data_IF_388072214400
#
_entry.id   IF_388072214400
#
_cell.length_a   1.000
_cell.length_b   1.000
_cell.length_c   1.000
_cell.angle_alpha   90.00
_cell.angle_beta   90.00
_cell.angle_gamma   90.00
#
_symmetry.space_group_name_H-M   'P 1'
#
loop_
_entity.id
_entity.type
_entity.pdbx_description
1 polymer ?
#
# COMPACT_ATOMS: atom_id res chain seq x y z
N UNK A 1 0.00 -15.36 11.20
CA UNK A 1 0.40 -13.99 10.72
C UNK A 1 1.60 -12.98 10.83
N UNK A 2 2.71 -12.25 10.61
CA UNK A 2 3.66 -12.03 11.14
C UNK A 2 3.79 -10.51 10.90
N UNK A 3 4.24 -9.69 11.70
CA UNK A 3 4.40 -8.28 11.38
C UNK A 3 5.74 -8.33 11.12
N UNK A 4 6.30 -7.53 10.22
CA UNK A 4 7.98 -7.14 9.70
C UNK A 4 7.89 -5.72 9.83
N UNK A 5 8.66 -4.95 11.24
CA UNK A 5 9.14 -3.75 11.11
C UNK A 5 10.25 -3.55 10.22
N UNK A 6 10.18 -2.68 9.00
CA UNK A 6 11.08 -2.01 8.23
C UNK A 6 11.26 -0.33 8.10
N UNK A 7 12.71 -0.24 8.85
CA UNK A 7 12.79 1.18 9.35
C UNK A 7 11.59 2.02 10.46
N UNK A 8 11.47 1.50 11.04
CA UNK A 8 10.14 1.74 11.99
C UNK A 8 9.00 1.75 11.64
N UNK A 9 8.66 1.10 10.17
CA UNK A 9 7.36 1.33 9.54
C UNK A 9 6.99 -0.45 9.98
N UNK A 10 5.52 -0.19 9.87
CA UNK A 10 4.89 -1.72 10.09
C UNK A 10 4.58 -2.19 8.65
N UNK A 11 4.76 -3.31 8.51
CA UNK A 11 4.53 -4.13 7.41
C UNK A 11 3.43 -5.72 7.88
N UNK A 12 2.70 -5.77 7.36
CA UNK A 12 1.90 -6.73 7.75
C UNK A 12 1.14 -8.00 6.71
N UNK A 13 2.23 -9.23 7.22
CA UNK A 13 2.00 -10.26 6.26
C UNK A 13 1.66 -11.76 6.78
N UNK A 14 0.43 -12.10 5.83
CA UNK A 14 -0.75 -12.91 5.86
C UNK A 14 -0.52 -14.14 4.79
N UNK A 15 -0.30 -14.88 5.30
CA UNK A 15 -0.62 -16.11 4.26
C UNK A 15 -1.73 -17.17 4.68
N UNK A 16 -3.03 -17.41 3.84
CA UNK A 16 -3.84 -17.92 3.66
C UNK A 16 -3.71 -19.15 3.25
N UNK A 17 -3.35 -20.10 3.57
CA UNK A 17 -3.44 -21.65 3.97
C UNK A 17 -4.70 -21.88 3.12
N UNK A 18 -4.57 -22.92 1.85
CA UNK A 18 -5.82 -23.31 0.92
C UNK A 18 -6.52 -22.51 0.25
N UNK A 19 -5.97 -21.56 -0.17
CA UNK A 19 -6.42 -20.82 -1.00
C UNK A 19 -6.47 -20.89 -2.64
N UNK A 20 -6.27 -22.18 -3.04
CA UNK A 20 -6.24 -22.77 -4.09
C UNK A 20 -8.10 -22.42 -4.96
N UNK A 21 -8.55 -22.49 -4.64
CA UNK A 21 -9.72 -22.56 -5.21
C UNK A 21 -9.97 -21.06 -5.03
N UNK A 22 -10.08 -20.49 -4.38
CA UNK A 22 -10.18 -18.61 -4.21
C UNK A 22 -9.70 -18.24 -5.22
N UNK A 23 -8.00 -18.81 -5.31
CA UNK A 23 -7.50 -18.03 -6.14
C UNK A 23 -7.53 -18.12 -7.62
N UNK A 24 -8.16 -19.55 -7.90
CA UNK A 24 -9.03 -19.97 -9.02
C UNK A 24 -9.93 -18.98 -10.11
N UNK A 25 -10.70 -18.95 -9.06
CA UNK A 25 -12.19 -18.01 -9.35
C UNK A 25 -11.91 -16.72 -9.22
N UNK A 26 -10.79 -16.41 -8.22
CA UNK A 26 -10.25 -14.66 -8.69
C UNK A 26 -9.52 -14.64 -9.91
N UNK A 27 -9.23 -15.53 -10.25
CA UNK A 27 -8.27 -15.50 -11.73
C UNK A 27 -9.27 -14.83 -12.74
N UNK A 28 -9.83 -16.13 -13.12
CA UNK A 28 -10.94 -16.50 -13.80
C UNK A 28 -11.72 -15.55 -14.11
N UNK A 29 -12.34 -14.73 -12.88
CA UNK A 29 -12.86 -13.50 -13.20
C UNK A 29 -11.84 -12.22 -13.46
N UNK A 30 -10.96 -11.87 -13.06
CA UNK A 30 -9.96 -10.91 -13.70
C UNK A 30 -9.87 -11.01 -15.14
N UNK A 31 -8.87 -12.15 -15.18
CA UNK A 31 -8.78 -12.12 -16.89
C UNK A 31 -10.33 -12.57 -17.58
N UNK A 32 -11.64 -12.66 -17.03
CA UNK A 32 -12.79 -12.27 -17.67
C UNK A 32 -12.79 -11.01 -18.07
N UNK A 33 -12.69 -9.86 -17.07
CA UNK A 33 -12.68 -8.64 -17.06
C UNK A 33 -11.58 -7.67 -18.00
N UNK A 34 -10.17 -8.47 -18.10
CA UNK A 34 -9.15 -7.89 -18.58
C UNK A 34 -9.14 -8.40 -20.24
N UNK A 35 -10.27 -9.27 -20.38
CA UNK A 35 -10.66 -9.68 -21.99
C UNK A 35 -11.81 -8.42 -22.08
N UNK A 36 -12.46 -7.60 -21.52
CA UNK A 36 -13.50 -6.79 -21.85
C UNK A 36 -13.23 -5.28 -21.86
N UNK A 37 -12.03 -4.94 -21.28
CA UNK A 37 -11.82 -3.81 -20.95
C UNK A 37 -10.39 -3.71 -21.14
N UNK A 38 -9.46 -2.34 -21.41
CA UNK A 38 -8.50 -1.81 -22.11
C UNK A 38 -7.58 -2.09 -20.44
N UNK A 39 -8.15 -1.59 -19.42
CA UNK A 39 -8.00 -1.46 -17.86
C UNK A 39 -7.99 -0.11 -18.50
N UNK A 40 -6.93 0.52 -16.94
CA UNK A 40 -6.19 1.94 -16.96
C UNK A 40 -4.97 1.89 -16.82
N UNK A 41 -4.44 3.18 -16.96
CA UNK A 41 -2.60 3.28 -17.29
C UNK A 41 -2.62 4.54 -15.89
N UNK A 42 -1.56 3.63 -14.77
CA UNK A 42 -1.32 4.11 -13.71
C UNK A 42 0.39 4.66 -13.19
N UNK A 43 0.78 3.48 -12.77
CA UNK A 43 2.03 3.11 -12.30
C UNK A 43 2.33 2.23 -13.00
N UNK A 44 1.23 1.05 -13.49
CA UNK A 44 1.73 0.33 -14.62
C UNK A 44 2.51 0.33 -16.11
N UNK A 45 3.13 -0.71 -16.23
CA UNK A 45 4.16 -0.41 -17.86
C UNK A 45 3.95 -1.85 -17.97
N UNK A 46 3.04 -1.92 -18.87
CA UNK A 46 3.40 -3.20 -20.03
C UNK A 46 2.06 -4.51 -19.40
N UNK A 47 1.27 -4.01 -18.29
CA UNK A 47 0.72 -4.83 -17.26
C UNK A 47 -1.02 -4.02 -17.57
N UNK A 48 -1.55 -4.91 -17.58
CA UNK A 48 -3.33 -4.64 -17.48
C UNK A 48 -3.61 -4.29 -15.90
N UNK A 49 -4.34 -3.09 -15.79
CA UNK A 49 -4.53 -2.64 -14.40
C UNK A 49 -6.36 -2.28 -14.16
N UNK A 50 -7.14 -3.06 -13.81
CA UNK A 50 -8.84 -2.84 -13.95
C UNK A 50 -8.78 -1.08 -13.33
N UNK A 51 -9.75 -0.78 -13.24
CA UNK A 51 -10.70 0.20 -12.44
C UNK A 51 -10.59 -0.15 -11.01
N UNK A 52 -10.49 0.92 -10.04
CA UNK A 52 -10.28 1.22 -9.14
C UNK A 52 -11.95 0.76 -8.47
N UNK A 53 -12.70 -0.31 -8.60
CA UNK A 53 -13.81 -0.77 -8.67
C UNK A 53 -14.52 -2.23 -8.31
N UNK A 54 -13.06 -2.91 -7.96
CA UNK A 54 -13.19 -4.30 -7.57
C UNK A 54 -14.17 -4.69 -6.11
N UNK A 55 -14.34 -3.95 -5.40
CA UNK A 55 -15.00 -4.19 -4.71
C UNK A 55 -16.75 -4.26 -4.53
N UNK A 56 -17.01 -3.30 -5.84
CA UNK A 56 -18.42 -3.45 -6.65
C UNK A 56 -18.95 -4.81 -7.52
N UNK A 57 -17.53 -5.86 -7.32
CA UNK A 57 -17.44 -6.73 -8.27
C UNK A 57 -18.71 -7.85 -7.39
N UNK A 58 -19.57 -8.46 -8.25
CA UNK A 58 -20.56 -9.24 -7.45
C UNK A 58 -20.18 -11.02 -7.66
N UNK A 59 -19.26 -10.96 -8.59
CA UNK A 59 -18.74 -12.41 -8.22
C UNK A 59 -18.11 -13.17 -6.95
N UNK A 60 -18.55 -14.22 -6.48
CA UNK A 60 -18.57 -14.96 -5.10
C UNK A 60 -17.03 -14.80 -4.76
N UNK A 61 -15.83 -15.19 -5.47
CA UNK A 61 -14.57 -15.38 -5.16
C UNK A 61 -14.19 -13.89 -4.56
N UNK A 62 -14.95 -12.88 -4.84
CA UNK A 62 -14.82 -11.32 -4.84
C UNK A 62 -15.03 -10.98 -3.12
N UNK A 63 -16.42 -11.29 -2.63
CA UNK A 63 -17.24 -11.41 -1.76
C UNK A 63 -15.79 -12.32 -0.64
N UNK A 64 -15.68 -13.32 -1.09
CA UNK A 64 -14.49 -13.81 0.00
C UNK A 64 -13.44 -13.50 0.30
N UNK A 65 -13.09 -12.87 -0.52
CA UNK A 65 -11.49 -12.05 -0.71
C UNK A 65 -11.67 -10.86 0.53
N UNK A 66 -13.00 -9.92 0.18
CA UNK A 66 -13.45 -8.85 1.02
C UNK A 66 -13.57 -9.31 2.40
N UNK A 67 -14.08 -10.44 2.57
CA UNK A 67 -14.05 -10.93 4.07
C UNK A 67 -13.03 -10.78 4.42
N UNK A 68 -11.98 -11.48 3.95
CA UNK A 68 -9.99 -11.85 4.57
C UNK A 68 -9.78 -10.44 4.52
N UNK A 69 -9.68 -9.51 3.91
CA UNK A 69 -9.95 -8.02 4.18
C UNK A 69 -10.16 -7.35 4.88
N UNK A 70 -11.13 -7.52 5.44
CA UNK A 70 -11.93 -7.30 6.82
C UNK A 70 -11.63 -7.54 8.17
N UNK A 71 -11.34 -9.04 8.14
CA UNK A 71 -10.26 -9.54 9.24
C UNK A 71 -9.02 -9.63 9.50
N UNK A 72 -8.29 -8.55 8.35
CA UNK A 72 -6.93 -8.56 8.68
C UNK A 72 -7.24 -6.94 8.73
N UNK A 73 -8.16 -6.21 8.40
CA UNK A 73 -8.12 -4.61 9.12
C UNK A 73 -8.45 -5.20 10.80
N UNK A 74 -9.27 -6.09 11.36
CA UNK A 74 -9.42 -6.15 12.68
C UNK A 74 -7.90 -6.46 13.51
N UNK A 75 -7.06 -7.37 12.82
CA UNK A 75 -6.07 -7.41 13.68
C UNK A 75 -4.66 -6.21 13.33
N UNK A 76 -4.81 -6.02 12.23
CA UNK A 76 -3.99 -4.31 11.89
C UNK A 76 -4.34 -4.03 12.98
N UNK A 77 -5.19 -3.42 12.97
CA UNK A 77 -6.17 -2.19 14.29
C UNK A 77 -5.49 -3.11 15.58
N UNK A 78 -5.45 -4.17 16.01
CA UNK A 78 -5.29 -4.64 17.18
C UNK A 78 -3.14 -4.16 17.46
N UNK A 79 -3.03 -4.82 16.44
CA UNK A 79 -1.20 -4.83 16.30
C UNK A 79 -0.86 -3.24 16.17
N UNK A 80 -1.65 -2.17 15.71
CA UNK A 80 -0.58 -1.10 15.24
C UNK A 80 -1.04 -0.25 16.31
N UNK A 81 -2.33 -0.20 16.98
CA UNK A 81 -3.28 0.59 17.64
C UNK A 81 -3.36 0.70 18.78
N UNK A 82 -2.44 1.27 20.14
CA UNK A 82 -2.32 1.15 21.39
C UNK A 82 -3.38 1.82 21.48
N UNK A 83 -4.44 0.75 22.73
CA UNK A 83 -5.44 0.75 22.86
C UNK A 83 -6.81 0.81 22.13
N UNK A 84 -7.50 0.33 21.25
CA UNK A 84 -7.84 0.55 20.51
C UNK A 84 -9.11 0.08 21.23
N UNK A 85 -10.20 1.24 20.03
CA UNK A 85 -11.44 1.56 20.23
C UNK A 85 -12.34 0.99 19.50
N UNK A 86 -13.85 0.88 19.61
CA UNK A 86 -14.82 0.41 18.15
C UNK A 86 -14.52 1.82 17.28
N UNK A 87 -14.37 2.81 17.37
CA UNK A 87 -13.89 3.85 16.16
C UNK A 87 -12.78 3.58 15.69
N UNK A 88 -11.46 2.72 16.04
CA UNK A 88 -10.75 2.16 14.87
C UNK A 88 -10.92 1.29 14.40
N UNK A 89 -12.29 0.42 14.92
CA UNK A 89 -12.52 -0.95 13.68
C UNK A 89 -13.65 -0.68 13.05
N UNK A 90 -14.23 0.13 13.46
CA UNK A 90 -15.62 0.62 12.68
C UNK A 90 -15.02 1.98 11.52
N UNK A 91 -15.88 2.24 10.42
CA UNK A 91 -15.70 3.40 9.40
C UNK A 91 -14.63 2.56 8.31
N UNK A 92 -14.19 1.59 8.43
CA UNK A 92 -13.09 1.23 7.02
C UNK A 92 -14.06 1.18 6.21
N UNK A 93 -13.62 1.73 4.68
CA UNK A 93 -13.96 1.68 3.31
C UNK A 93 -12.63 0.69 2.88
N UNK A 94 -13.36 0.42 1.50
CA UNK A 94 -12.07 -0.64 0.66
C UNK A 94 -12.08 -0.31 -0.97
N UNK A 95 -11.34 0.25 -1.07
CA UNK A 95 -11.01 0.23 -2.87
C UNK A 95 -10.25 -0.58 -3.25
N UNK A 96 -10.25 -0.75 -4.17
CA UNK A 96 -9.47 -2.01 -5.04
C UNK A 96 -9.19 -2.02 -6.52
N UNK A 97 -8.52 -2.74 -6.98
CA UNK A 97 -8.13 -3.06 -8.60
C UNK A 97 -7.52 -4.51 -8.28
N UNK A 98 -7.66 -4.89 -9.88
CA UNK A 98 -6.65 -6.02 -10.31
C UNK A 98 -5.56 -5.24 -10.93
N UNK A 99 -4.20 -6.19 -11.17
CA UNK A 99 -3.03 -6.25 -11.66
C UNK A 99 -2.52 -7.67 -12.17
N UNK A 100 -2.78 -7.31 -13.78
CA UNK A 100 -1.94 -8.63 -14.56
C UNK A 100 -0.65 -8.27 -15.34
N UNK A 101 0.16 -8.49 -14.98
CA UNK A 101 1.59 -8.38 -15.13
C UNK A 101 2.38 -9.44 -16.39
N UNK A 102 2.16 -9.25 -17.27
CA UNK A 102 2.81 -10.00 -18.00
C UNK A 102 4.29 -10.00 -18.26
N UNK A 103 5.31 -11.07 -18.86
CA UNK A 103 6.74 -10.49 -19.46
C UNK A 103 7.19 -9.32 -19.85
N UNK A 104 8.25 -8.67 -18.70
CA UNK A 104 8.49 -7.30 -19.23
C UNK A 104 7.69 -6.37 -18.59
N UNK A 105 6.29 -6.58 -17.34
CA UNK A 105 5.54 -5.89 -17.01
C UNK A 105 6.25 -5.31 -15.51
N UNK A 106 6.24 -3.99 -15.14
CA UNK A 106 5.76 -3.69 -13.57
C UNK A 106 5.58 -2.39 -13.03
N UNK A 107 5.48 -2.02 -11.93
CA UNK A 107 4.75 -0.79 -11.31
C UNK A 107 6.44 -0.05 -10.79
N UNK A 108 5.88 1.82 -11.35
CA UNK A 108 7.08 2.18 -11.31
C UNK A 108 6.73 2.47 -9.46
N UNK A 109 7.81 3.17 -9.03
CA UNK A 109 7.67 3.86 -7.92
C UNK A 109 6.49 4.87 -6.96
N UNK A 110 6.11 4.53 -6.27
CA UNK A 110 5.03 5.39 -5.88
C UNK A 110 4.42 4.82 -4.70
N UNK A 111 3.20 5.95 -3.87
CA UNK A 111 2.73 5.57 -2.59
C UNK A 111 1.46 6.14 -2.82
N UNK A 112 0.34 5.60 -1.85
CA UNK A 112 -0.86 6.14 -1.85
C UNK A 112 -1.71 6.95 -0.90
N UNK A 113 -1.05 7.48 -0.60
CA UNK A 113 -1.22 8.84 -0.04
C UNK A 113 -2.03 9.93 -0.17
N UNK A 114 -1.88 10.21 -1.07
CA UNK A 114 -2.61 11.45 -1.59
C UNK A 114 -1.79 12.93 -1.87
N UNK A 115 -1.17 13.04 -3.02
CA UNK A 115 -0.09 14.36 -2.53
C UNK A 115 -0.91 15.88 -2.22
N UNK A 116 -1.91 16.05 -2.48
CA UNK A 116 -2.64 17.37 -2.36
C UNK A 116 -3.47 17.64 -1.29
N UNK A 117 -4.27 16.50 -0.52
CA UNK A 117 -5.52 16.85 -0.18
C UNK A 117 -5.14 15.79 1.00
N UNK A 118 -5.42 16.01 2.21
CA UNK A 118 -5.65 14.69 3.06
C UNK A 118 -6.39 13.64 2.59
N UNK A 119 -5.51 12.66 3.04
CA UNK A 119 -5.67 11.32 2.20
C UNK A 119 -6.36 10.56 3.78
N UNK A 120 -7.74 10.03 3.17
CA UNK A 120 -8.29 9.03 3.98
C UNK A 120 -7.50 7.67 3.55
N UNK A 121 -6.85 7.42 3.05
CA UNK A 121 -6.17 6.10 2.46
C UNK A 121 -4.64 6.48 3.85
N UNK A 122 -5.26 5.10 4.59
CA UNK A 122 -4.61 5.30 5.70
C UNK A 122 -3.45 3.78 5.76
N UNK A 123 -3.82 2.92 4.78
CA UNK A 123 -3.07 1.85 4.69
C UNK A 123 -3.51 1.09 2.96
N UNK A 124 -2.15 0.39 2.53
CA UNK A 124 -2.78 -0.17 1.32
C UNK A 124 -2.23 -1.52 1.62
N UNK A 125 -2.82 -2.48 0.49
CA UNK A 125 -2.62 -3.50 0.59
C UNK A 125 -2.14 -4.66 -0.99
N UNK A 126 -1.65 -5.60 -0.73
CA UNK A 126 -1.47 -6.39 -1.66
C UNK A 126 -2.01 -7.74 -1.87
N UNK A 127 -2.67 -8.77 -2.23
CA UNK A 127 -3.20 -10.18 -2.20
C UNK A 127 -2.50 -10.76 -3.43
N UNK A 128 -2.26 -11.34 -3.13
CA UNK A 128 -1.42 -12.26 -4.37
C UNK A 128 -2.25 -13.54 -4.92
N UNK A 129 -2.54 -13.52 -5.71
CA UNK A 129 -4.02 -14.44 -6.79
C UNK A 129 -2.76 -15.44 -7.27
N UNK A 130 -1.61 -15.38 -8.71
CA UNK A 130 -0.43 -16.13 -8.78
C UNK A 130 0.60 -15.20 -9.02
N UNK A 131 1.53 -15.93 -8.68
CA UNK A 131 2.98 -15.80 -8.83
C UNK A 131 3.38 -15.29 -10.24
N UNK A 132 2.98 -16.24 -11.33
CA UNK A 132 3.63 -16.43 -12.51
C UNK A 132 5.06 -17.19 -12.66
N UNK A 133 5.26 -17.72 -11.65
CA UNK A 133 6.41 -18.43 -11.16
C UNK A 133 7.69 -17.17 -10.70
N UNK A 134 7.16 -16.07 -10.59
CA UNK A 134 8.04 -14.56 -9.80
C UNK A 134 9.11 -15.50 -8.53
N UNK A 135 10.26 -15.16 -8.58
CA UNK A 135 11.39 -15.44 -7.61
C UNK A 135 11.72 -16.78 -7.32
N UNK A 136 11.51 -17.70 -7.88
CA UNK A 136 11.85 -18.95 -8.31
C UNK A 136 13.00 -19.37 -9.39
N UNK A 137 13.70 -18.08 -9.75
CA UNK A 137 14.67 -18.34 -11.11
C UNK A 137 15.84 -17.46 -9.67
N UNK A 138 15.65 -17.34 -8.47
CA UNK A 138 16.63 -16.68 -8.04
C UNK A 138 17.05 -14.59 -8.33
N UNK A 139 16.68 -14.76 -9.28
CA UNK A 139 16.76 -13.36 -10.16
C UNK A 139 16.28 -12.39 -9.08
N UNK A 140 16.78 -11.64 -8.93
CA UNK A 140 16.74 -10.20 -8.14
C UNK A 140 15.81 -9.41 -8.54
N UNK A 141 15.10 -9.32 -9.80
CA UNK A 141 14.31 -8.26 -10.59
C UNK A 141 13.31 -9.15 -11.17
N UNK A 142 12.69 -10.30 -10.80
CA UNK A 142 11.31 -11.06 -11.14
C UNK A 142 10.22 -10.85 -10.65
N UNK A 143 9.43 -9.68 -10.76
CA UNK A 143 8.03 -9.40 -10.22
C UNK A 143 7.94 -9.01 -9.16
N UNK A 144 9.31 -9.14 -8.28
CA UNK A 144 8.91 -8.72 -6.92
C UNK A 144 8.59 -7.25 -6.40
N UNK A 145 7.86 -7.59 -5.36
CA UNK A 145 7.23 -6.04 -4.41
C UNK A 145 8.50 -5.49 -3.83
N UNK A 146 8.82 -4.79 -3.82
CA UNK A 146 9.68 -3.91 -3.12
C UNK A 146 9.64 -2.89 -2.37
N UNK A 147 9.94 -2.85 -0.91
CA UNK A 147 9.58 -1.19 -0.49
C UNK A 147 10.74 -0.38 0.35
N UNK A 148 10.67 0.99 -0.37
CA UNK A 148 11.89 1.77 0.07
C UNK A 148 11.78 2.69 1.44
N UNK A 149 12.46 2.18 2.33
CA UNK A 149 12.58 2.45 3.47
C UNK A 149 13.35 4.15 3.14
N UNK A 150 12.27 5.21 3.32
CA UNK A 150 13.36 6.77 3.09
C UNK A 150 13.51 7.71 4.48
N UNK A 151 12.79 6.52 5.63
CA UNK A 151 13.27 7.88 7.06
C UNK A 151 14.77 7.85 7.31
N UNK A 152 14.66 8.83 6.88
CA UNK A 152 15.48 10.08 7.04
C UNK A 152 17.39 10.12 6.97
N UNK A 153 17.79 8.51 7.14
CA UNK A 153 19.05 8.53 6.16
C UNK A 153 19.57 9.08 5.11
N UNK A 154 20.83 9.92 5.24
CA UNK A 154 20.91 11.04 4.32
C UNK A 154 22.14 9.37 3.12
N UNK A 155 21.62 10.27 1.38
CA UNK A 155 21.83 9.48 0.50
C UNK A 155 23.14 8.73 0.46
N UNK A 156 24.48 9.66 1.03
CA UNK A 156 25.61 9.83 1.40
C UNK A 156 25.93 8.41 2.17
N UNK A 157 25.12 8.19 2.88
CA UNK A 157 25.56 7.31 4.11
C UNK A 157 25.11 6.01 3.68
N UNK A 158 23.90 5.75 2.63
CA UNK A 158 23.20 4.58 2.36
C UNK A 158 24.44 3.93 1.05
N UNK A 159 25.13 4.57 0.57
CA UNK A 159 26.11 4.66 -0.38
C UNK A 159 27.45 3.82 0.18
N UNK A 160 27.84 3.96 1.32
CA UNK A 160 28.70 3.44 1.87
C UNK A 160 29.05 2.24 2.60
N UNK A 161 27.61 1.39 2.74
CA UNK A 161 27.95 0.51 3.47
C UNK A 161 26.61 -0.62 2.94
N UNK A 162 26.95 -1.83 2.71
CA UNK A 162 26.00 -2.84 2.49
C UNK A 162 25.12 -3.33 3.32
N UNK A 163 25.73 -3.11 4.88
CA UNK A 163 24.87 -3.32 5.91
C UNK A 163 23.52 -2.63 6.29
N UNK A 164 23.31 -1.66 5.34
CA UNK A 164 22.04 -1.06 5.61
C UNK A 164 20.99 -1.37 4.49
N UNK A 165 20.97 -2.41 3.82
CA UNK A 165 20.14 -2.88 2.60
C UNK A 165 18.49 -2.07 3.54
N UNK A 166 17.97 -1.13 2.59
CA UNK A 166 16.71 -0.50 3.31
C UNK A 166 15.42 -0.49 2.16
N UNK A 167 15.67 -1.91 1.63
CA UNK A 167 14.75 -2.39 0.91
C UNK A 167 13.95 -3.86 1.68
N UNK A 168 12.97 -3.77 2.01
CA UNK A 168 12.28 -5.09 2.25
C UNK A 168 11.38 -5.57 0.83
N UNK A 169 11.83 -7.02 0.43
CA UNK A 169 11.63 -7.51 -0.78
C UNK A 169 10.37 -8.33 -0.28
N UNK A 170 9.18 -8.39 -1.23
CA UNK A 170 8.37 -9.35 -1.02
C UNK A 170 8.44 -10.05 -2.09
N UNK A 171 8.46 -11.42 -2.09
CA UNK A 171 8.66 -12.77 -3.00
C UNK A 171 6.90 -12.88 -3.28
N UNK A 172 6.51 -12.62 -4.45
CA UNK A 172 5.11 -13.12 -4.93
C UNK A 172 4.78 -14.74 -4.55
N UNK A 173 3.54 -15.23 -3.59
CA UNK A 173 3.40 -16.22 -3.21
C UNK A 173 1.70 -16.23 -2.95
N UNK A 174 1.23 -17.06 -4.14
CA UNK A 174 -0.34 -17.26 -4.06
C UNK A 174 -1.07 -17.56 -2.58
N UNK A 175 -1.66 -16.60 -2.51
CA UNK A 175 -2.62 -16.75 -1.25
C UNK A 175 -1.81 -15.87 -0.09
N UNK A 176 -1.20 -15.09 -0.42
CA UNK A 176 -0.20 -14.27 0.96
C UNK A 176 -0.72 -12.13 0.76
N UNK A 177 -1.13 -12.11 2.01
CA UNK A 177 -1.79 -10.83 2.08
C UNK A 177 -1.07 -10.23 2.26
N UNK A 178 -0.29 -8.81 2.08
CA UNK A 178 0.10 -7.89 2.52
C UNK A 178 -0.27 -6.44 2.72
N UNK A 179 -0.14 -6.07 3.85
CA UNK A 179 -0.66 -4.58 4.40
C UNK A 179 0.72 -3.76 4.94
N UNK A 180 0.23 -2.74 4.82
CA UNK A 180 1.80 -1.34 4.66
C UNK A 180 0.79 0.00 4.77
N UNK A 181 1.43 0.87 5.69
CA UNK A 181 0.81 2.34 5.58
C UNK A 181 1.18 2.91 4.27
N UNK A 182 0.24 3.54 3.83
CA UNK A 182 -0.25 4.37 2.51
C UNK A 182 1.34 5.14 2.28
N UNK A 183 1.56 6.06 2.98
CA UNK A 183 2.78 6.54 2.87
C UNK A 183 3.89 5.95 1.85
N UNK A 184 3.96 4.74 2.68
CA UNK A 184 5.14 3.52 2.17
C UNK A 184 5.44 3.63 1.08
N UNK A 185 6.58 4.07 0.12
CA UNK A 185 6.98 3.81 -1.35
C UNK A 185 7.39 2.53 -1.77
N UNK A 186 6.91 2.13 -2.75
CA UNK A 186 6.93 0.53 -3.38
C UNK A 186 6.54 1.10 -4.51
N UNK A 187 7.26 -0.59 -4.93
CA UNK A 187 7.26 -0.83 -6.97
C UNK A 187 7.71 -2.54 -7.19
N UNK A 188 7.12 -2.84 -8.28
CA UNK A 188 7.11 -3.91 -8.89
C UNK A 188 8.23 -3.66 -9.83
N UNK A 189 9.38 -4.59 -9.50
CA UNK A 189 10.45 -5.21 -10.37
C UNK A 189 10.04 -5.92 -11.73
N UNK A 190 10.41 -5.40 -13.03
CA UNK A 190 10.32 -6.06 -14.11
C UNK A 190 10.16 -7.43 -14.08
N UNK A 191 9.01 -7.92 -14.57
CA UNK A 191 8.48 -9.60 -14.74
C UNK A 191 8.65 -10.44 -15.67
N UNK A 192 9.71 -11.42 -15.01
CA UNK A 192 10.49 -12.27 -16.23
C UNK A 192 9.64 -13.71 -16.73
N UNK A 193 8.86 -14.01 -15.81
CA UNK A 193 7.93 -15.02 -15.99
C UNK A 193 6.97 -15.33 -17.52
N UNK A 194 6.81 -16.28 -18.01
CA UNK A 194 5.70 -16.67 -19.26
C UNK A 194 4.27 -16.56 -19.27
N UNK A 195 4.04 -16.61 -17.63
CA UNK A 195 2.37 -17.18 -17.36
C UNK A 195 2.40 -15.47 -16.65
N UNK A 196 0.98 -15.38 -16.81
CA UNK A 196 0.42 -14.24 -16.16
C UNK A 196 0.78 -14.48 -14.12
N UNK A 197 1.31 -13.14 -14.12
CA UNK A 197 1.68 -12.51 -12.74
C UNK A 197 0.23 -11.70 -12.46
N UNK A 198 -0.61 -12.24 -11.26
CA UNK A 198 -1.82 -11.74 -10.93
C UNK A 198 -2.09 -11.03 -9.13
N UNK A 199 -2.12 -10.24 -8.99
CA UNK A 199 -2.18 -9.19 -7.82
C UNK A 199 -3.38 -8.34 -7.75
N UNK A 200 -3.99 -7.66 -6.81
CA UNK A 200 -5.41 -7.72 -6.48
C UNK A 200 -4.61 -6.75 -5.07
N UNK A 201 -4.77 -5.04 -5.63
CA UNK A 201 -4.44 -3.67 -4.69
C UNK A 201 -5.54 -3.62 -3.98
N UNK A 202 -4.92 -3.16 -3.14
CA UNK A 202 -6.19 -2.54 -1.95
C UNK A 202 -5.78 -1.21 -1.38
N UNK A 203 -6.60 -0.22 -1.15
CA UNK A 203 -6.64 0.76 -0.51
C UNK A 203 -7.53 0.59 0.96
N UNK A 204 -7.34 1.36 2.10
CA UNK A 204 -8.11 0.74 3.29
C UNK A 204 -8.06 2.33 3.78
N UNK A 205 -9.16 2.50 3.78
CA UNK A 205 -9.93 3.65 4.10
C UNK A 205 -10.60 4.34 4.95
N UNK A 206 -10.57 4.83 5.74
CA UNK A 206 -11.00 5.45 7.27
C UNK A 206 -12.01 6.67 7.35
N UNK A 207 -12.94 7.07 7.83
CA UNK A 207 -13.86 8.18 7.71
C UNK A 207 -13.31 9.45 8.87
N UNK A 208 -12.87 8.52 9.99
CA UNK A 208 -12.65 9.26 11.33
C UNK A 208 -11.23 9.74 10.85
N UNK A 209 -10.27 9.48 10.59
CA UNK A 209 -8.57 9.44 10.67
C UNK A 209 -8.45 9.79 8.92
N UNK A 210 -7.75 10.78 8.75
CA UNK A 210 -6.94 11.73 7.29
C UNK A 210 -5.34 10.75 7.61
N UNK A 211 -5.16 11.18 6.95
CA UNK A 211 -3.20 11.34 6.87
C UNK A 211 -2.91 12.87 6.32
N UNK A 212 -2.52 13.85 7.25
CA UNK A 212 -2.22 15.13 6.48
C UNK A 212 -1.52 15.28 5.73
N UNK A 213 -1.30 16.15 4.73
CA UNK A 213 -0.74 16.64 2.99
C UNK A 213 0.72 15.67 3.63
N UNK A 214 0.61 14.65 3.09
CA UNK A 214 1.92 14.10 2.44
C UNK A 214 2.94 14.60 1.50
N UNK A 215 4.10 15.26 1.81
CA UNK A 215 4.91 15.84 0.42
C UNK A 215 5.65 14.78 0.50
N UNK A 216 5.88 14.11 -1.01
CA UNK A 216 7.02 13.43 -1.10
C UNK A 216 8.30 14.10 -1.15
N UNK A 217 9.40 13.53 -0.41
CA UNK A 217 10.95 14.48 0.12
C UNK A 217 11.55 14.41 -1.65
N UNK A 218 11.05 13.45 -2.95
CA UNK A 218 11.70 13.06 -4.08
C UNK A 218 10.76 14.23 -4.59
N UNK A 219 9.79 14.55 -4.34
CA UNK A 219 9.20 15.42 -5.66
C UNK A 219 9.47 16.88 -5.75
N UNK A 220 10.83 17.59 -6.46
CA UNK A 220 11.34 18.67 -6.60
C UNK A 220 10.01 19.98 -5.93
N UNK A 221 10.55 21.07 -4.95
CA UNK A 221 10.09 21.65 -4.26
C UNK A 221 8.97 23.08 -5.24
N UNK A 222 9.97 23.01 -6.75
CA UNK A 222 9.68 24.15 -7.77
C UNK A 222 8.42 23.23 -8.46
N UNK A 223 8.22 22.31 -8.52
CA UNK A 223 6.90 21.92 -8.89
C UNK A 223 5.69 21.86 -7.97
N UNK A 224 5.75 22.46 -6.53
CA UNK A 224 4.59 22.81 -5.58
C UNK A 224 4.39 24.29 -5.76
N UNK A 225 5.14 25.19 -6.68
CA UNK A 225 5.28 26.59 -6.30
C UNK A 225 4.29 27.19 -7.27
N UNK A 226 3.94 26.55 -8.29
CA UNK A 226 2.81 26.91 -9.44
C UNK A 226 1.18 26.39 -8.93
N UNK A 227 0.97 26.20 -7.70
CA UNK A 227 -0.48 26.02 -7.05
C UNK A 227 -0.93 27.22 -6.48
N UNK A 228 -1.13 28.36 -6.90
CA UNK A 228 -2.16 29.08 -5.72
C UNK A 228 -3.38 28.86 -6.13
N UNK A 229 -3.95 27.97 -5.05
CA UNK A 229 -5.35 27.60 -4.83
C UNK A 229 -5.70 28.07 -2.94
N UNK A 230 -6.62 28.60 -3.29
CA UNK A 230 -7.15 28.85 -1.43
C UNK A 230 -6.13 28.64 -0.49
N UNK A 231 -5.52 29.22 0.61
CA UNK A 231 -5.22 28.45 1.83
C UNK A 231 -6.21 28.70 2.87
N UNK A 232 -6.67 27.94 2.91
CA UNK A 232 -7.53 27.30 4.28
C UNK A 232 -7.23 26.27 4.90
N UNK A 233 -6.96 26.28 6.39
CA UNK A 233 -6.31 26.31 7.49
C UNK A 233 -5.60 25.83 8.03
N UNK A 234 -4.71 27.08 8.20
CA UNK A 234 -3.59 27.81 8.92
C UNK A 234 -4.05 27.32 10.01
N UNK A 235 -5.21 28.08 10.79
CA UNK A 235 -5.28 28.25 11.86
C UNK A 235 -5.94 27.02 13.47
N UNK A 236 -6.67 25.72 12.61
CA UNK A 236 -6.34 24.80 13.67
C UNK A 236 -5.26 24.17 14.27
N UNK A 237 -3.94 23.98 13.24
CA UNK A 237 -2.83 23.58 13.98
C UNK A 237 -2.07 24.45 14.99
N UNK A 238 -2.28 25.61 14.55
CA UNK A 238 -1.82 26.75 15.58
C UNK A 238 -2.06 26.73 16.67
N UNK A 239 -3.49 26.24 16.70
CA UNK A 239 -4.18 26.11 18.52
C UNK A 239 -3.80 24.82 18.79
N UNK A 240 -3.86 23.96 17.85
CA UNK A 240 -3.10 22.96 18.81
C UNK A 240 -2.18 22.65 19.34
N UNK A 241 -1.28 23.42 18.51
CA UNK A 241 0.47 23.29 19.32
C UNK A 241 0.71 24.38 20.00
N UNK A 242 -0.31 25.22 19.94
CA UNK A 242 -0.02 26.45 21.76
C UNK A 242 -0.44 25.88 22.81
N UNK A 243 -1.66 25.25 22.75
CA UNK A 243 -2.52 24.03 23.97
C UNK A 243 -1.50 23.02 24.36
N UNK A 244 -0.41 22.79 23.67
CA UNK A 244 0.75 21.78 23.71
C UNK A 244 1.74 22.47 24.50
N UNK A 245 1.71 23.35 24.14
CA UNK A 245 3.49 24.38 24.74
C UNK A 245 3.29 25.40 26.12
N UNK A 246 1.69 25.40 26.07
CA UNK A 246 1.17 26.38 27.37
C UNK A 246 1.36 25.70 28.64
N UNK A 247 0.80 24.34 28.27
CA UNK A 247 0.43 23.34 29.17
C UNK A 247 0.91 23.12 30.31
N UNK A 248 2.91 22.98 30.03
CA UNK A 248 3.84 22.72 31.46
C UNK A 248 4.73 23.98 32.22
N UNK A 249 3.28 24.81 32.97
CA UNK A 249 3.68 25.84 33.78
C UNK A 249 3.66 25.34 35.07
N UNK A 250 4.47 24.68 35.58
CA UNK A 250 4.35 23.65 36.87
C UNK A 250 5.49 24.84 37.30
N UNK A 251 5.19 25.49 38.62
CA UNK A 251 6.28 26.05 39.80
C UNK A 251 7.14 24.94 40.60
N UNK A 252 8.45 25.66 40.92
CA UNK A 252 9.39 24.67 41.66
C UNK A 252 8.91 24.98 43.22
N UNK A 253 9.01 23.94 43.90
CA UNK A 253 9.54 23.59 45.43
C UNK A 253 10.65 22.99 45.27
#
# INVERSE_FOLDING_TARGET
MELVEFGAVPVLQYFWAGSEELNAGLRDVILARMQRTHGVVDTNVGGWHSERDLPSWNEPPIAVLLERVRSMIGELVRRTVTNPTSEHLEKWSIEGWANVNRRGAFNKAHHHAGGRIPSRNLWSGIYYVEDGGSGRAGLSRDGLTKFEDRSGVPKEILRCSDPFERELTIVPQPGLMVFFPATLRHYVTPYAGESNRITIALNLKHDGFVIPRYVDPDVPSFMWRNFRGPMLVASTVKQAIRKMVSGNGGKPY
#
